data_IF_737921026565
#
_entry.id   IF_737921026565
#
_cell.length_a   1.000
_cell.length_b   1.000
_cell.length_c   1.000
_cell.angle_alpha   90.00
_cell.angle_beta   90.00
_cell.angle_gamma   90.00
#
_symmetry.space_group_name_H-M   'P 1'
#
loop_
_entity.id
_entity.type
_entity.pdbx_description
1 polymer ?
#
# COMPACT_ATOMS: atom_id res chain seq x y z
N UNK A 1 60.60 14.05 -18.21
CA UNK A 1 60.37 13.71 -16.96
C UNK A 1 58.75 13.68 -16.69
N UNK A 2 58.41 12.44 -16.94
CA UNK A 2 56.78 12.17 -16.52
C UNK A 2 56.64 13.15 -15.07
N UNK A 3 55.36 13.27 -14.80
CA UNK A 3 54.73 13.67 -14.15
C UNK A 3 53.14 13.66 -14.52
N UNK A 4 52.31 12.71 -14.48
CA UNK A 4 50.79 12.70 -14.34
C UNK A 4 50.90 12.45 -12.84
N UNK A 5 49.83 13.60 -12.45
CA UNK A 5 48.86 13.69 -11.31
C UNK A 5 47.51 14.10 -11.74
N UNK A 6 46.64 12.40 -11.89
CA UNK A 6 45.19 13.09 -11.60
C UNK A 6 44.58 13.07 -10.60
N UNK A 7 44.20 14.49 -9.66
CA UNK A 7 43.06 14.39 -9.04
C UNK A 7 42.51 13.79 -9.00
N UNK A 8 41.72 13.39 -8.31
CA UNK A 8 40.24 12.51 -8.08
C UNK A 8 39.33 13.39 -7.86
N UNK A 9 38.53 13.70 -8.93
CA UNK A 9 37.19 14.08 -8.89
C UNK A 9 36.61 12.77 -7.58
N UNK A 10 36.28 13.93 -6.67
CA UNK A 10 35.58 13.31 -5.40
C UNK A 10 33.51 12.88 -5.62
N UNK A 11 34.14 11.96 -5.82
CA UNK A 11 32.61 11.28 -6.46
C UNK A 11 31.86 10.98 -5.28
N UNK A 12 31.42 12.24 -4.86
CA UNK A 12 30.06 11.99 -3.74
C UNK A 12 28.92 11.55 -5.07
N UNK A 13 28.06 10.60 -5.29
CA UNK A 13 27.33 9.74 -6.19
C UNK A 13 26.38 10.75 -5.64
N UNK A 14 25.64 11.28 -6.45
CA UNK A 14 24.93 11.91 -6.50
C UNK A 14 23.73 11.22 -6.89
N UNK A 15 22.72 11.20 -5.69
CA UNK A 15 21.66 10.14 -5.56
C UNK A 15 20.23 10.80 -6.35
N UNK A 16 20.44 10.72 -7.67
CA UNK A 16 19.53 10.71 -9.09
C UNK A 16 18.16 10.49 -8.03
N UNK A 17 17.30 11.62 -7.70
CA UNK A 17 16.30 11.59 -6.93
C UNK A 17 15.24 11.05 -8.62
N UNK A 18 14.85 9.90 -7.90
CA UNK A 18 13.69 8.86 -8.90
C UNK A 18 12.86 9.72 -9.13
N UNK A 19 12.86 10.21 -10.18
CA UNK A 19 11.07 10.80 -10.72
C UNK A 19 10.58 9.57 -10.59
N UNK A 20 9.03 10.42 -10.45
CA UNK A 20 7.85 9.31 -10.58
C UNK A 20 7.40 9.72 -11.42
N UNK A 21 7.16 8.80 -12.44
CA UNK A 21 6.81 8.94 -13.90
C UNK A 21 4.79 9.14 -13.66
N UNK A 22 4.17 9.98 -14.26
CA UNK A 22 3.30 10.10 -14.85
C UNK A 22 1.98 8.61 -14.26
N UNK A 23 2.57 7.84 -15.00
CA UNK A 23 1.85 6.48 -15.61
C UNK A 23 1.91 5.54 -13.55
N UNK A 24 2.94 6.40 -13.28
CA UNK A 24 2.91 5.36 -11.38
C UNK A 24 2.19 5.94 -10.56
N UNK A 25 1.83 7.26 -10.92
CA UNK A 25 0.99 8.38 -10.16
C UNK A 25 -0.66 7.99 -10.93
N UNK A 26 -0.92 7.42 -11.79
CA UNK A 26 -2.12 6.98 -12.09
C UNK A 26 -1.80 6.12 -11.66
N UNK A 27 -1.84 4.68 -12.14
CA UNK A 27 -1.95 3.81 -11.47
C UNK A 27 -2.14 3.54 -9.83
N UNK A 28 -1.34 4.51 -8.86
CA UNK A 28 -1.78 4.92 -7.84
C UNK A 28 -3.12 5.47 -7.24
N UNK A 29 -3.64 6.25 -8.18
CA UNK A 29 -4.54 7.10 -8.03
C UNK A 29 -5.80 6.13 -8.29
N UNK A 30 -5.45 5.91 -9.30
CA UNK A 30 -7.02 4.60 -10.08
C UNK A 30 -7.46 3.64 -8.88
N UNK A 31 -6.18 3.46 -8.27
CA UNK A 31 -6.82 2.22 -6.79
C UNK A 31 -7.40 3.10 -5.95
N UNK A 32 -7.02 4.40 -5.48
CA UNK A 32 -8.02 4.93 -4.69
C UNK A 32 -9.49 5.54 -5.71
N UNK A 33 -9.48 5.63 -6.65
CA UNK A 33 -10.72 5.41 -6.82
C UNK A 33 -11.54 4.46 -7.20
N UNK A 34 -11.08 2.84 -7.12
CA UNK A 34 -11.72 2.08 -7.28
C UNK A 34 -11.90 1.61 -6.19
N UNK A 35 -11.11 2.12 -4.68
CA UNK A 35 -11.51 1.64 -3.18
C UNK A 35 -12.45 2.36 -2.88
N UNK A 36 -12.94 3.48 -3.39
CA UNK A 36 -14.32 4.53 -3.51
C UNK A 36 -15.32 3.73 -4.07
N UNK A 37 -15.07 3.24 -5.08
CA UNK A 37 -16.43 2.43 -5.89
C UNK A 37 -16.68 0.93 -4.92
N UNK A 38 -15.53 0.11 -4.50
CA UNK A 38 -15.63 -1.37 -3.68
C UNK A 38 -16.53 -0.22 -2.34
N UNK A 39 -15.79 0.46 -1.83
CA UNK A 39 -16.87 0.90 -0.85
C UNK A 39 -18.37 1.28 -0.62
N UNK A 40 -18.64 2.41 -1.98
CA UNK A 40 -20.17 2.56 -1.89
C UNK A 40 -20.78 1.12 -2.65
N UNK A 41 -19.79 0.04 -3.15
CA UNK A 41 -20.94 -1.00 -3.65
C UNK A 41 -20.83 -1.88 -1.97
N UNK A 42 -20.09 -1.92 -1.02
CA UNK A 42 -20.28 -2.52 0.30
C UNK A 42 -21.00 -2.49 1.11
N UNK A 43 -21.01 -0.40 1.25
CA UNK A 43 -22.37 0.05 2.12
C UNK A 43 -23.65 -0.45 1.77
N UNK A 44 -23.70 -1.16 0.48
CA UNK A 44 -25.61 -1.72 -0.29
C UNK A 44 -25.55 -2.84 0.93
N UNK A 45 -24.54 -3.75 1.44
CA UNK A 45 -24.39 -4.83 2.24
C UNK A 45 -24.57 -5.31 3.40
N UNK A 46 -23.98 -4.06 3.70
CA UNK A 46 -22.62 -3.62 5.26
C UNK A 46 -23.81 -2.69 5.65
N UNK A 47 -23.85 -3.36 7.65
CA UNK A 47 -24.86 -2.28 8.35
C UNK A 47 -23.92 -0.95 8.88
N UNK A 48 -22.10 -1.53 8.65
CA UNK A 48 -21.33 -0.44 9.21
C UNK A 48 -20.40 -0.49 8.85
N UNK A 49 -19.49 0.60 8.12
CA UNK A 49 -17.92 0.76 7.74
C UNK A 49 -17.92 1.73 8.71
N UNK A 50 -16.92 1.86 9.04
CA UNK A 50 -15.95 2.94 9.99
C UNK A 50 -14.75 3.43 9.23
N UNK A 51 -14.05 4.43 9.17
CA UNK A 51 -13.41 4.89 8.63
C UNK A 51 -12.54 6.22 9.69
N UNK A 52 -11.13 6.41 9.48
CA UNK A 52 -10.46 7.39 10.45
C UNK A 52 -9.55 8.32 9.12
N UNK A 53 -9.66 9.13 9.64
CA UNK A 53 -8.47 10.26 9.14
C UNK A 53 -7.29 9.43 9.09
N UNK A 54 -6.50 9.94 7.61
CA UNK A 54 -5.24 9.35 7.67
C UNK A 54 -4.20 10.35 8.47
N UNK A 55 -2.97 9.34 9.06
CA UNK A 55 -2.55 10.13 10.14
C UNK A 55 -1.27 11.28 9.01
N UNK A 56 -1.22 10.87 7.71
CA UNK A 56 -0.55 11.94 6.58
C UNK A 56 -0.92 12.03 5.70
N UNK A 57 -1.26 13.23 5.64
CA UNK A 57 -1.95 14.02 4.02
C UNK A 57 -1.30 13.36 2.70
N UNK A 58 -1.48 12.89 1.98
CA UNK A 58 -0.71 12.76 0.79
C UNK A 58 -1.19 13.87 0.10
N UNK A 59 0.62 14.19 -0.83
CA UNK A 59 0.69 15.67 -1.18
C UNK A 59 0.91 15.65 -2.61
N UNK A 60 0.72 14.22 -3.21
CA UNK A 60 1.46 14.08 -4.38
C UNK A 60 0.00 12.99 -5.45
N UNK A 61 0.31 11.92 -4.92
CA UNK A 61 -1.42 11.30 -4.85
C UNK A 61 -2.50 11.55 -3.89
N UNK A 62 -3.49 11.00 -4.97
CA UNK A 62 -4.97 11.04 -4.06
C UNK A 62 -4.73 10.08 -2.85
N UNK A 63 -5.74 10.58 -1.85
CA UNK A 63 -5.88 10.03 -0.09
C UNK A 63 -6.22 8.82 -0.25
N UNK A 64 -5.59 7.77 0.07
CA UNK A 64 -6.28 6.24 0.28
C UNK A 64 -7.30 6.63 1.50
N UNK A 65 -7.88 5.83 2.17
CA UNK A 65 -9.32 5.89 2.51
C UNK A 65 -8.74 4.73 3.85
N UNK A 66 -8.69 5.29 5.33
CA UNK A 66 -8.44 4.37 6.07
C UNK A 66 -9.74 3.48 6.69
N UNK A 67 -9.74 2.37 6.70
CA UNK A 67 -11.15 1.44 6.84
C UNK A 67 -10.43 1.15 8.56
N UNK A 68 -10.98 1.28 9.02
CA UNK A 68 -11.01 0.36 10.47
C UNK A 68 -12.16 -0.49 10.55
N UNK A 69 -13.56 -0.54 10.19
CA UNK A 69 -13.82 -1.87 10.68
C UNK A 69 -14.90 -2.06 9.80
N UNK A 70 -15.44 -3.21 9.57
CA UNK A 70 -16.95 -3.32 8.62
C UNK A 70 -17.63 -4.38 9.35
N UNK A 71 -19.16 -4.32 9.55
CA UNK A 71 -19.78 -4.89 10.10
C UNK A 71 -20.69 -5.42 8.99
N UNK A 72 -20.90 -6.62 9.15
CA UNK A 72 -21.50 -7.81 8.52
C UNK A 72 -22.28 -8.77 9.63
N UNK A 73 -23.91 -9.01 8.82
CA UNK A 73 -24.55 -9.72 9.91
C UNK A 73 -23.98 -9.60 11.32
N UNK A 74 -23.96 -8.54 11.59
CA UNK A 74 -23.58 -8.46 13.38
C UNK A 74 -22.36 -8.66 13.85
N UNK A 75 -21.56 -9.34 12.63
CA UNK A 75 -19.92 -9.68 12.91
C UNK A 75 -19.33 -8.78 12.83
N UNK A 76 -18.47 -7.81 13.41
CA UNK A 76 -17.56 -6.81 13.08
C UNK A 76 -16.04 -7.30 12.88
N UNK A 77 -15.40 -6.97 11.67
CA UNK A 77 -14.36 -6.99 10.99
C UNK A 77 -13.33 -6.13 11.04
N UNK A 78 -12.02 -6.68 11.80
CA UNK A 78 -11.29 -5.31 12.23
C UNK A 78 -10.06 -5.47 11.07
N UNK A 79 -10.81 -4.25 10.08
CA UNK A 79 -10.24 -4.79 8.76
C UNK A 79 -8.39 -4.34 8.74
N UNK A 80 -7.67 -3.38 10.06
CA UNK A 80 -6.52 -2.63 10.38
C UNK A 80 -5.60 -3.98 11.25
N UNK A 81 -6.66 -4.70 11.84
CA UNK A 81 -5.95 -5.70 12.14
C UNK A 81 -6.05 -6.97 11.08
N UNK A 82 -6.90 -7.30 10.75
CA UNK A 82 -6.68 -8.09 9.70
C UNK A 82 -5.42 -7.94 8.40
N UNK A 83 -5.54 -6.95 8.39
CA UNK A 83 -4.33 -7.07 6.92
C UNK A 83 -3.17 -6.46 7.94
N UNK A 84 -2.58 -6.21 9.09
CA UNK A 84 -1.39 -6.11 9.71
C UNK A 84 -1.44 -7.04 10.12
N UNK A 85 -1.73 -8.52 10.25
CA UNK A 85 -1.78 -10.08 10.14
C UNK A 85 -0.95 -10.23 9.37
N UNK A 86 -1.88 -10.29 7.94
CA UNK A 86 -1.51 -10.82 7.20
C UNK A 86 0.01 -10.53 6.05
N UNK A 87 0.07 -9.07 6.05
CA UNK A 87 1.27 -8.39 5.70
C UNK A 87 2.29 -8.58 6.79
N UNK A 88 2.28 -8.93 8.14
CA UNK A 88 3.21 -9.40 9.13
C UNK A 88 3.67 -11.16 8.51
N UNK A 89 2.72 -11.68 8.35
CA UNK A 89 2.90 -13.11 7.95
C UNK A 89 3.62 -13.00 6.57
N UNK A 90 3.69 -12.04 5.83
CA UNK A 90 4.63 -11.72 4.57
C UNK A 90 5.51 -11.56 4.63
N UNK A 91 5.98 -10.39 6.11
CA UNK A 91 7.08 -9.82 5.94
C UNK A 91 7.98 -10.61 6.72
N UNK A 92 7.78 -11.98 7.48
CA UNK A 92 8.34 -12.91 8.32
C UNK A 92 9.06 -13.92 7.04
N UNK A 93 8.18 -14.25 6.53
CA UNK A 93 7.94 -15.13 5.07
C UNK A 93 9.31 -14.57 4.05
N UNK A 94 9.22 -13.27 3.75
CA UNK A 94 10.42 -12.47 3.36
C UNK A 94 11.63 -12.05 3.80
N UNK A 95 11.96 -12.74 5.33
CA UNK A 95 12.94 -12.56 6.04
C UNK A 95 13.36 -13.69 6.01
N UNK A 96 12.93 -14.98 6.29
CA UNK A 96 12.79 -16.38 6.18
C UNK A 96 13.50 -16.91 5.00
N UNK A 97 12.94 -16.66 3.84
CA UNK A 97 13.78 -16.47 2.51
C UNK A 97 14.74 -15.63 2.07
N UNK A 98 15.20 -14.77 2.81
CA UNK A 98 17.17 -14.40 2.88
C UNK A 98 16.83 -12.57 2.12
N UNK A 99 15.35 -12.49 2.12
CA UNK A 99 15.02 -11.14 1.45
C UNK A 99 15.88 -10.00 2.79
N UNK A 100 16.45 -8.83 1.93
CA UNK A 100 17.08 -7.92 2.97
C UNK A 100 15.67 -7.12 3.47
N UNK A 101 16.18 -6.73 4.81
CA UNK A 101 15.36 -6.46 6.06
C UNK A 101 15.06 -5.20 5.61
N UNK A 102 15.44 -4.54 4.90
CA UNK A 102 15.44 -2.91 4.28
C UNK A 102 14.12 -3.08 3.40
N UNK A 103 14.23 -4.12 2.79
CA UNK A 103 13.62 -4.19 1.67
C UNK A 103 12.21 -5.14 1.87
N UNK A 104 12.06 -6.35 2.60
CA UNK A 104 11.49 -6.67 3.51
C UNK A 104 10.31 -5.53 3.81
N UNK A 105 10.27 -4.75 4.95
CA UNK A 105 9.71 -3.68 5.80
C UNK A 105 9.13 -2.97 4.53
N UNK A 106 10.16 -2.29 3.67
CA UNK A 106 9.55 -1.72 2.83
C UNK A 106 7.79 -2.12 1.68
N UNK A 107 8.24 -3.42 1.16
CA UNK A 107 7.23 -4.81 1.09
C UNK A 107 6.16 -4.43 1.96
N UNK A 108 6.43 -4.65 3.05
CA UNK A 108 5.42 -4.42 3.78
C UNK A 108 4.23 -3.17 4.12
N UNK A 109 5.11 -1.97 4.02
CA UNK A 109 4.39 -0.83 3.80
C UNK A 109 3.23 -0.91 3.01
N UNK A 110 4.21 -1.44 1.51
CA UNK A 110 3.14 -1.23 0.49
C UNK A 110 2.01 -1.99 0.24
N UNK A 111 2.22 -3.60 1.15
CA UNK A 111 1.27 -4.71 0.91
C UNK A 111 0.10 -4.23 1.15
N UNK A 112 0.42 -3.13 2.67
CA UNK A 112 -0.97 -2.93 3.40
C UNK A 112 -2.01 -2.45 2.81
N UNK A 113 -1.58 -1.26 1.48
CA UNK A 113 -2.79 -0.77 0.94
C UNK A 113 -2.98 -2.14 -0.24
N UNK A 114 -2.35 -2.51 -1.07
CA UNK A 114 -2.65 -3.53 -1.61
C UNK A 114 -3.48 -4.73 -1.65
N UNK A 115 -2.73 -4.55 0.08
CA UNK A 115 -4.03 -6.13 0.59
C UNK A 115 -5.51 -5.55 1.60
N UNK A 116 -5.41 -4.07 1.65
CA UNK A 116 -7.15 -3.86 1.70
C UNK A 116 -7.87 -3.84 0.33
N UNK A 117 -7.09 -3.30 -0.46
CA UNK A 117 -7.61 -3.21 -1.79
C UNK A 117 -7.85 -4.83 -1.79
N UNK A 118 -7.44 -5.91 -1.86
CA UNK A 118 -7.60 -7.27 -2.39
C UNK A 118 -9.01 -7.76 -0.79
N UNK A 119 -8.60 -7.56 0.15
CA UNK A 119 -10.36 -7.26 1.19
C UNK A 119 -11.30 -7.13 0.39
N UNK A 120 -11.20 -5.84 0.08
CA UNK A 120 -12.75 -5.22 -0.70
C UNK A 120 -12.87 -5.81 -2.00
N UNK A 121 -12.00 -6.41 -2.37
CA UNK A 121 -12.76 -7.21 -3.73
C UNK A 121 -13.41 -8.45 -3.45
N UNK A 122 -12.36 -9.39 -2.79
CA UNK A 122 -12.75 -10.52 -1.85
C UNK A 122 -14.54 -10.44 -0.91
N UNK A 123 -14.52 -9.39 -0.31
CA UNK A 123 -15.70 -9.01 0.08
C UNK A 123 -16.99 -8.95 -0.94
N UNK A 124 -16.75 -8.04 -1.73
CA UNK A 124 -17.18 -7.96 -2.55
C UNK A 124 -17.63 -9.20 -3.74
N UNK A 125 -16.62 -10.05 -3.86
CA UNK A 125 -17.14 -11.26 -4.84
C UNK A 125 -18.04 -12.11 -4.06
N UNK A 126 -17.58 -12.19 -2.52
CA UNK A 126 -18.85 -13.01 -1.75
C UNK A 126 -20.49 -12.17 -2.06
N UNK A 127 -20.01 -11.27 -2.09
CA UNK A 127 -21.37 -10.35 -2.80
C UNK A 127 -22.06 -11.03 -3.87
N UNK A 128 -21.27 -11.70 -5.07
CA UNK A 128 -21.82 -11.97 -6.38
C UNK A 128 -21.06 -11.17 -7.49
N UNK A 129 -20.02 -9.67 -6.90
CA UNK A 129 -19.48 -9.16 -8.11
C UNK A 129 -18.29 -9.33 -8.63
N UNK A 130 -17.85 -9.50 -9.87
CA UNK A 130 -16.79 -9.87 -10.68
C UNK A 130 -16.05 -9.12 -10.87
N UNK A 131 -14.49 -8.95 -10.84
CA UNK A 131 -13.52 -7.83 -11.79
C UNK A 131 -12.41 -8.43 -12.42
#
# INVERSE_FOLDING_TARGET
MHYKFGTMMSARAYKQKRVVTDSTLESRNYIVYQEGIFLSLLNKHCQLITISRPTKKAIVTKQYIKINTITINNETINVADLVEKRCRDRLEKDKTSGIKVGSAVRRFTLNKTTEVHHFLMDLLQLFGYVF
#
